data_IF_334647110946
#
_entry.id   IF_334647110946
#
_cell.length_a   1.000
_cell.length_b   1.000
_cell.length_c   1.000
_cell.angle_alpha   90.00
_cell.angle_beta   90.00
_cell.angle_gamma   90.00
#
_symmetry.space_group_name_H-M   'P 1'
#
loop_
_entity.id
_entity.type
_entity.pdbx_description
1 polymer ?
#
# COMPACT_ATOMS: atom_id res chain seq x y z
N UNK A 1 21.24 -3.51 -4.51
CA UNK A 1 20.08 -4.27 -3.74
C UNK A 1 19.04 -4.45 -4.94
N UNK A 2 19.65 -5.97 -5.97
CA UNK A 2 18.08 -6.01 -6.55
C UNK A 2 16.51 -6.00 -6.63
N UNK A 3 16.03 -4.75 -6.73
CA UNK A 3 14.68 -4.51 -6.81
C UNK A 3 14.36 -6.25 -7.17
N UNK A 4 13.77 -6.94 -6.72
CA UNK A 4 13.22 -8.55 -7.13
C UNK A 4 11.26 -7.75 -7.93
N UNK A 5 10.85 -8.11 -8.80
CA UNK A 5 9.62 -7.75 -9.35
C UNK A 5 8.28 -7.92 -8.60
N UNK A 6 8.29 -8.42 -6.78
CA UNK A 6 7.64 -8.89 -6.13
C UNK A 6 7.87 -7.38 -5.14
N UNK A 7 8.78 -6.99 -5.02
CA UNK A 7 8.89 -5.65 -4.64
C UNK A 7 8.47 -4.78 -5.37
N UNK A 8 8.98 -4.35 -6.62
CA UNK A 8 7.99 -3.66 -7.50
C UNK A 8 6.46 -3.46 -7.90
N UNK A 9 6.03 -4.95 -7.62
CA UNK A 9 4.05 -4.92 -7.43
C UNK A 9 3.85 -4.37 -6.46
N UNK A 10 4.56 -4.74 -5.18
CA UNK A 10 4.51 -4.24 -3.72
C UNK A 10 4.46 -2.65 -3.68
N UNK A 11 5.00 -2.16 -4.27
CA UNK A 11 5.50 -0.56 -4.44
C UNK A 11 4.30 0.09 -5.25
N UNK A 12 3.40 -0.94 -6.32
CA UNK A 12 2.75 -0.38 -7.25
C UNK A 12 1.03 -0.34 -6.24
N UNK A 13 1.24 -1.33 -5.81
CA UNK A 13 -0.30 -1.18 -4.57
C UNK A 13 0.12 -0.27 -3.62
N UNK A 14 1.12 0.20 -3.33
CA UNK A 14 1.18 1.22 -1.82
C UNK A 14 0.67 2.69 -2.86
N UNK A 15 1.50 2.84 -3.94
CA UNK A 15 1.63 4.11 -4.26
C UNK A 15 0.12 4.30 -5.45
N UNK A 16 -0.29 3.25 -5.58
CA UNK A 16 -1.74 2.92 -6.17
C UNK A 16 -2.96 3.77 -5.12
N UNK A 17 -2.46 2.86 -3.55
CA UNK A 17 -3.33 2.88 -2.59
C UNK A 17 -3.51 4.51 -1.77
N UNK A 18 -1.75 4.91 -2.05
CA UNK A 18 -1.95 6.54 -1.33
C UNK A 18 -2.17 7.67 -2.58
N UNK A 19 -2.15 7.23 -3.79
CA UNK A 19 -2.84 7.89 -5.03
C UNK A 19 -4.19 8.64 -4.91
N UNK A 20 -4.73 7.22 -4.69
CA UNK A 20 -6.28 7.47 -4.85
C UNK A 20 -6.82 7.98 -3.68
N UNK A 21 -6.10 7.57 -2.05
CA UNK A 21 -6.75 8.33 -0.85
C UNK A 21 -6.30 9.94 -0.48
N UNK A 22 -5.37 10.34 -1.61
CA UNK A 22 -4.57 11.34 -1.45
C UNK A 22 -5.77 12.21 -2.70
N UNK A 23 -6.40 11.64 -3.23
CA UNK A 23 -7.28 12.43 -4.73
C UNK A 23 -8.31 12.57 -3.27
N UNK A 24 -8.92 11.49 -2.91
CA UNK A 24 -10.49 11.56 -2.16
C UNK A 24 -10.23 12.80 -1.08
N UNK A 25 -9.05 12.44 -0.22
CA UNK A 25 -8.82 13.41 1.13
C UNK A 25 -8.86 14.96 0.59
N UNK A 26 -8.55 15.20 -1.03
CA UNK A 26 -8.66 16.50 -1.44
C UNK A 26 -9.67 16.75 -1.98
N UNK A 27 -10.43 16.03 -2.99
CA UNK A 27 -11.50 16.29 -2.91
C UNK A 27 -12.76 16.59 -1.59
N UNK A 28 -12.60 15.75 -0.58
CA UNK A 28 -13.17 15.87 0.48
C UNK A 28 -12.94 16.99 1.64
N UNK A 29 -11.62 17.88 1.36
CA UNK A 29 -10.98 18.37 2.04
C UNK A 29 -10.31 17.88 3.90
N UNK A 30 -10.63 17.02 4.06
CA UNK A 30 -10.68 16.25 5.00
C UNK A 30 -9.01 14.99 5.08
N UNK A 31 -8.63 15.39 6.11
CA UNK A 31 -7.48 14.91 6.40
C UNK A 31 -7.99 12.95 6.94
N UNK A 32 -8.95 13.03 7.80
CA UNK A 32 -9.50 11.61 8.34
C UNK A 32 -10.06 11.06 7.46
N UNK A 33 -10.82 11.38 5.83
CA UNK A 33 -11.26 10.36 4.80
C UNK A 33 -9.91 10.10 4.13
N UNK A 34 -8.95 11.04 4.53
CA UNK A 34 -7.54 10.45 3.73
C UNK A 34 -6.89 9.43 4.47
N UNK A 35 -6.77 9.39 5.78
CA UNK A 35 -6.43 8.74 6.37
C UNK A 35 -7.45 6.90 6.40
N UNK A 36 -8.42 7.17 6.85
CA UNK A 36 -9.32 6.28 6.53
C UNK A 36 -8.91 5.50 5.24
N UNK A 37 -9.05 6.04 3.82
CA UNK A 37 -8.96 5.49 2.74
C UNK A 37 -7.91 4.49 2.30
N UNK A 38 -6.40 5.53 3.05
CA UNK A 38 -5.22 4.80 3.22
C UNK A 38 -4.81 3.40 4.17
N UNK A 39 -5.77 3.22 5.30
CA UNK A 39 -5.82 2.93 5.65
C UNK A 39 -6.43 0.86 4.76
N UNK A 40 -7.96 1.59 4.89
CA UNK A 40 -8.34 0.90 3.83
C UNK A 40 -7.75 0.41 2.83
N UNK A 41 -7.60 1.24 2.14
CA UNK A 41 -7.18 0.29 1.09
C UNK A 41 -5.68 -0.44 0.87
N UNK A 42 -4.90 0.16 1.91
CA UNK A 42 -3.64 -0.50 2.27
C UNK A 42 -3.95 -2.01 2.98
N UNK A 43 -4.54 -1.92 3.90
CA UNK A 43 -5.00 -3.04 4.89
C UNK A 43 -5.80 -3.98 3.90
N UNK A 44 -6.58 -3.40 3.12
CA UNK A 44 -7.44 -4.54 2.08
C UNK A 44 -6.08 -5.37 1.56
N UNK A 45 -5.25 -4.46 0.60
CA UNK A 45 -4.38 -5.01 0.11
C UNK A 45 -3.63 -6.23 0.69
N UNK A 46 -3.20 -5.88 2.18
CA UNK A 46 -2.36 -7.02 2.90
C UNK A 46 -3.28 -8.27 3.33
N UNK A 47 -4.54 -7.55 3.79
CA UNK A 47 -5.86 -8.91 4.19
C UNK A 47 -5.49 -9.74 2.63
N UNK A 48 -5.61 -9.67 1.56
CA UNK A 48 -6.10 -10.36 0.48
C UNK A 48 -4.96 -10.46 -0.36
N UNK A 49 -3.45 -10.35 0.62
CA UNK A 49 -2.18 -10.77 -0.20
C UNK A 49 -1.50 -10.45 -1.25
N UNK A 50 -2.10 -9.13 -1.76
CA UNK A 50 -1.59 -8.70 -2.97
C UNK A 50 -0.41 -8.03 -2.50
N UNK A 51 -0.26 -7.24 -1.49
CA UNK A 51 0.81 -6.90 -0.97
C UNK A 51 1.81 -8.45 -0.05
N UNK A 52 2.49 -8.34 -0.59
CA UNK A 52 3.48 -9.94 0.65
C UNK A 52 4.47 -9.10 0.75
N UNK A 53 4.31 -9.09 2.43
CA UNK A 53 5.46 -9.22 3.13
C UNK A 53 6.69 -9.64 2.94
N UNK A 54 8.07 -9.28 2.17
CA UNK A 54 9.02 -10.01 2.18
C UNK A 54 9.36 -10.76 3.60
N UNK A 55 9.17 -11.64 3.96
CA UNK A 55 10.03 -12.43 5.14
C UNK A 55 11.16 -12.93 4.45
N UNK A 56 11.91 -11.84 5.50
CA UNK A 56 13.54 -12.10 5.81
C UNK A 56 14.48 -13.02 6.90
N UNK A 57 13.33 -14.13 6.73
CA UNK A 57 14.10 -15.10 7.58
C UNK A 57 15.65 -15.45 7.16
N UNK A 58 16.36 -15.33 7.94
CA UNK A 58 18.07 -15.39 7.90
C UNK A 58 18.10 -16.88 7.51
N UNK A 59 18.43 -17.17 6.30
CA UNK A 59 18.77 -18.60 6.03
C UNK A 59 19.86 -19.04 5.91
N UNK A 60 19.92 -20.05 6.93
CA UNK A 60 21.35 -20.48 7.41
C UNK A 60 21.56 -21.85 6.26
#
# INVERSE_FOLDING_TARGET
MTYNSKDKLNAFHLTGSVGVSTLLGLLTGSWVVFLVMSILLVGTSLLTGEIRIPDHRPRR
#
